data_IF_211028578025
#
_entry.id   IF_211028578025
#
_cell.length_a   1.000
_cell.length_b   1.000
_cell.length_c   1.000
_cell.angle_alpha   90.00
_cell.angle_beta   90.00
_cell.angle_gamma   90.00
#
_symmetry.space_group_name_H-M   'P 1'
#
loop_
_entity.id
_entity.type
_entity.pdbx_description
1 polymer ?
#
# COMPACT_ATOMS: atom_id res chain seq x y z
N UNK A 1 16.06 -13.04 5.20
CA UNK A 1 15.87 -12.64 6.66
C UNK A 1 13.85 -12.52 7.24
N UNK A 2 14.07 -13.34 8.17
CA UNK A 2 12.17 -12.67 8.38
C UNK A 2 12.32 -11.53 9.54
N UNK A 3 11.46 -11.29 9.65
CA UNK A 3 10.57 -10.42 10.17
C UNK A 3 11.63 -10.68 12.10
N UNK A 4 10.99 -12.11 12.34
CA UNK A 4 12.17 -12.17 13.67
C UNK A 4 13.31 -11.96 13.87
N UNK A 5 13.59 -11.74 12.61
CA UNK A 5 15.41 -12.01 12.72
C UNK A 5 15.91 -10.19 12.77
N UNK A 6 14.45 -9.49 12.47
CA UNK A 6 15.81 -7.86 12.06
C UNK A 6 15.73 -7.41 13.75
N UNK A 7 16.59 -6.06 13.95
CA UNK A 7 17.13 -6.22 14.78
C UNK A 7 15.99 -4.50 14.24
N UNK A 8 15.56 -4.16 15.74
CA UNK A 8 15.26 -2.36 15.89
C UNK A 8 15.55 -1.37 14.97
N UNK A 9 16.93 -1.97 14.58
CA UNK A 9 17.59 -0.50 13.53
C UNK A 9 17.97 -0.98 12.47
N UNK A 10 17.27 -1.90 11.78
CA UNK A 10 16.96 -2.77 10.43
C UNK A 10 15.81 -1.99 9.59
N UNK A 11 15.82 -1.25 8.99
CA UNK A 11 14.50 -0.87 8.99
C UNK A 11 13.94 -1.33 7.07
N UNK A 12 12.92 -1.44 6.71
CA UNK A 12 12.31 -2.50 5.72
C UNK A 12 12.02 -0.91 4.59
N UNK A 13 13.01 -0.77 3.07
CA UNK A 13 12.28 0.29 2.91
C UNK A 13 11.87 -0.51 1.33
N UNK A 14 10.85 -0.16 0.82
CA UNK A 14 10.55 -0.57 -0.36
C UNK A 14 10.24 0.43 -1.34
N UNK A 15 10.81 0.31 -2.52
CA UNK A 15 10.63 1.22 -3.68
C UNK A 15 9.62 0.99 -4.86
N UNK A 16 8.77 1.70 -5.05
CA UNK A 16 7.93 1.55 -6.05
C UNK A 16 8.08 2.50 -7.15
N UNK A 17 9.48 1.90 -8.64
CA UNK A 17 9.34 2.89 -9.29
C UNK A 17 8.10 2.74 -10.52
N UNK A 18 7.78 3.83 -10.92
CA UNK A 18 7.01 4.29 -11.64
C UNK A 18 7.81 4.50 -13.15
N UNK A 19 6.67 3.89 -14.36
CA UNK A 19 7.18 4.11 -15.43
C UNK A 19 7.61 5.40 -16.50
N UNK A 20 6.97 6.07 -15.85
CA UNK A 20 7.91 7.83 -15.92
C UNK A 20 9.26 7.74 -14.93
N UNK A 21 9.33 6.70 -14.71
CA UNK A 21 11.13 7.41 -13.92
C UNK A 21 10.55 7.29 -12.34
N UNK A 22 9.83 8.72 -12.08
CA UNK A 22 9.78 8.63 -10.08
C UNK A 22 9.57 7.42 -9.53
N UNK A 23 10.19 7.50 -8.33
CA UNK A 23 9.72 7.15 -7.62
C UNK A 23 9.70 7.51 -6.08
N UNK A 24 8.84 6.14 -5.50
CA UNK A 24 7.94 6.24 -4.07
C UNK A 24 8.86 5.37 -3.65
N UNK A 25 9.42 5.92 -2.43
CA UNK A 25 10.46 5.04 -0.81
C UNK A 25 9.66 5.16 0.65
N UNK A 26 8.98 3.57 0.37
CA UNK A 26 8.53 3.45 1.90
C UNK A 26 9.10 3.05 2.91
N UNK A 27 8.72 3.15 3.96
CA UNK A 27 9.42 2.41 5.08
C UNK A 27 8.31 1.98 5.57
N UNK A 28 7.91 0.43 6.07
CA UNK A 28 7.39 -0.31 6.49
C UNK A 28 7.45 -0.56 8.14
N UNK A 29 6.63 -0.96 9.00
CA UNK A 29 6.65 -0.34 10.39
C UNK A 29 6.21 -1.89 10.48
N UNK A 30 6.72 -3.04 11.01
CA UNK A 30 6.62 -4.22 11.36
C UNK A 30 6.13 -4.64 12.14
N UNK A 31 6.49 -3.58 13.50
CA UNK A 31 5.65 -3.40 15.08
C UNK A 31 4.67 -2.94 14.84
N UNK A 32 4.07 -2.51 14.00
CA UNK A 32 2.54 -1.96 13.79
C UNK A 32 1.74 -3.12 13.27
N UNK A 33 1.99 -3.68 12.30
CA UNK A 33 1.82 -4.95 11.72
C UNK A 33 2.59 -5.64 10.70
N UNK A 34 2.85 -6.50 11.87
CA UNK A 34 3.55 -7.39 11.60
C UNK A 34 3.38 -8.51 9.95
N UNK A 35 2.25 -9.15 10.67
CA UNK A 35 1.76 -9.85 9.42
C UNK A 35 1.42 -9.37 8.26
N UNK A 36 1.18 -8.11 7.83
CA UNK A 36 0.85 -7.22 6.49
C UNK A 36 2.32 -7.12 6.33
N UNK A 37 3.16 -6.17 7.02
CA UNK A 37 4.07 -6.27 6.75
C UNK A 37 5.37 -7.14 5.63
N UNK A 38 5.23 -9.12 6.58
CA UNK A 38 5.81 -9.95 6.08
C UNK A 38 4.97 -10.48 4.82
N UNK A 39 3.59 -10.15 4.55
CA UNK A 39 2.76 -10.19 3.23
C UNK A 39 3.34 -9.55 2.04
N UNK A 40 3.52 -8.23 2.45
CA UNK A 40 3.63 -7.23 1.41
C UNK A 40 5.21 -7.63 1.21
N UNK A 41 6.12 -7.35 1.70
CA UNK A 41 7.18 -7.83 1.61
C UNK A 41 7.57 -8.78 0.72
N UNK A 42 7.09 -10.11 0.96
CA UNK A 42 6.88 -11.57 0.53
C UNK A 42 6.33 -11.28 -1.14
N UNK A 43 5.47 -10.69 -1.07
CA UNK A 43 4.81 -10.09 -2.84
C UNK A 43 5.86 -9.30 -3.55
N UNK A 44 6.55 -8.34 -2.71
CA UNK A 44 7.44 -7.67 -3.41
C UNK A 44 8.42 -8.25 -4.08
N UNK A 45 9.17 -9.41 -3.05
CA UNK A 45 10.35 -10.29 -3.39
C UNK A 45 10.27 -11.28 -4.47
N UNK A 46 8.62 -11.39 -4.88
CA UNK A 46 8.08 -12.16 -5.84
C UNK A 46 8.19 -11.88 -7.24
N UNK A 47 8.13 -10.37 -6.83
CA UNK A 47 8.05 -9.55 -8.39
C UNK A 47 6.20 -9.07 -8.49
N UNK A 48 5.71 -9.22 -7.53
CA UNK A 48 3.61 -9.34 -7.70
C UNK A 48 3.65 -8.05 -8.31
N UNK A 49 4.18 -7.53 -7.98
CA UNK A 49 3.38 -6.04 -7.82
C UNK A 49 4.49 -5.49 -9.43
N UNK A 50 5.41 -6.15 -9.81
CA UNK A 50 5.71 -5.41 -11.46
C UNK A 50 4.68 -5.54 -12.27
N UNK A 51 4.39 -4.16 -13.26
CA UNK A 51 3.54 -3.87 -13.75
C UNK A 51 1.94 -3.69 -13.74
N UNK A 52 1.64 -4.08 -12.56
CA UNK A 52 0.77 -3.63 -12.15
C UNK A 52 0.38 -2.12 -11.81
N UNK A 53 -0.92 -1.95 -12.07
CA UNK A 53 -1.26 -0.30 -12.05
C UNK A 53 -1.78 0.15 -10.66
N UNK A 54 -2.45 1.47 -10.36
CA UNK A 54 -2.82 2.39 -9.38
C UNK A 54 -4.55 2.04 -10.43
N UNK A 55 -5.62 1.34 -10.01
CA UNK A 55 -6.31 1.29 -10.81
C UNK A 55 -8.10 2.12 -10.31
N UNK A 56 -7.39 2.48 -8.77
CA UNK A 56 -8.40 4.00 -8.67
C UNK A 56 -7.87 4.83 -7.45
N UNK A 57 -8.00 6.13 -7.30
CA UNK A 57 -6.98 7.15 -7.76
C UNK A 57 -8.75 8.32 -7.23
N UNK A 58 -8.24 8.88 -6.25
CA UNK A 58 -9.34 9.92 -5.48
C UNK A 58 -8.46 11.57 -5.22
N UNK A 59 -8.58 12.34 -6.10
CA UNK A 59 -7.88 13.45 -5.06
C UNK A 59 -8.39 13.80 -3.98
N UNK A 60 -7.22 14.01 -2.78
CA UNK A 60 -7.60 14.48 -1.48
C UNK A 60 -8.10 13.44 -0.80
N UNK A 61 -7.93 12.48 -1.19
CA UNK A 61 -8.08 11.04 -0.40
C UNK A 61 -6.87 10.05 -0.39
N UNK A 62 -6.89 9.19 -1.86
CA UNK A 62 -5.93 8.17 -1.59
C UNK A 62 -5.76 7.77 -3.03
N UNK A 63 -4.56 7.23 -3.41
CA UNK A 63 -4.15 6.23 -4.21
C UNK A 63 -3.95 4.60 -4.61
N UNK A 64 -4.72 3.85 -5.01
CA UNK A 64 -4.80 2.40 -4.36
C UNK A 64 -4.38 1.43 -5.87
N UNK A 65 -3.87 0.97 -5.89
CA UNK A 65 -3.17 -0.03 -6.58
C UNK A 65 -3.20 -1.66 -5.98
N UNK A 66 -2.28 -2.48 -7.21
CA UNK A 66 -1.92 -4.08 -6.56
C UNK A 66 -2.85 -4.89 -7.12
N UNK A 67 -4.25 -4.94 -7.97
CA UNK A 67 -4.74 -5.99 -7.99
C UNK A 67 -4.12 -6.53 -9.54
N UNK A 68 -3.96 -7.78 -9.29
CA UNK A 68 -3.84 -8.40 -10.41
C UNK A 68 -4.25 -8.13 -11.78
N UNK A 69 -5.23 -8.33 -11.81
CA UNK A 69 -6.74 -7.60 -12.33
C UNK A 69 -7.37 -6.29 -12.75
N UNK A 70 -6.38 -5.64 -12.30
CA UNK A 70 -6.44 -3.80 -12.62
C UNK A 70 -7.85 -3.75 -12.39
N UNK A 71 -8.51 -4.29 -11.45
CA UNK A 71 -10.50 -4.00 -11.15
C UNK A 71 -10.91 -3.50 -10.47
N UNK A 72 -10.01 -3.94 -8.90
CA UNK A 72 -10.52 -3.50 -7.86
C UNK A 72 -10.89 -5.16 -7.54
N UNK A 73 -11.29 -6.17 -8.17
CA UNK A 73 -11.75 -7.22 -7.55
C UNK A 73 -10.83 -8.58 -7.68
N UNK A 74 -9.72 -8.22 -7.95
CA UNK A 74 -8.61 -9.32 -7.76
C UNK A 74 -7.78 -9.45 -6.38
N UNK A 75 -6.96 -10.05 -6.55
CA UNK A 75 -5.75 -10.18 -5.41
C UNK A 75 -4.85 -11.35 -5.53
N UNK A 76 -3.68 -11.61 -4.37
CA UNK A 76 -3.04 -12.55 -4.31
C UNK A 76 -3.63 -13.63 -3.22
N UNK A 77 -3.08 -14.90 -3.71
CA UNK A 77 -3.47 -16.01 -3.23
C UNK A 77 -4.04 -16.32 -1.79
N UNK A 78 -3.52 -15.19 -1.17
CA UNK A 78 -3.82 -15.58 0.61
C UNK A 78 -3.80 -14.39 0.85
N UNK A 79 -5.47 -14.87 1.75
CA UNK A 79 -5.43 -13.45 2.56
C UNK A 79 -5.07 -13.37 4.15
N UNK A 80 -4.87 -12.96 4.72
CA UNK A 80 -4.24 -12.22 6.15
C UNK A 80 -4.78 -11.21 6.86
N UNK A 81 -5.14 -11.86 8.11
CA UNK A 81 -5.30 -11.30 9.30
C UNK A 81 -5.14 -9.69 9.32
N UNK A 82 -6.53 -8.87 8.86
CA UNK A 82 -6.55 -7.87 9.16
C UNK A 82 -5.70 -6.99 10.76
N UNK A 83 -5.00 -5.91 10.88
CA UNK A 83 -4.05 -5.93 12.41
C UNK A 83 -4.55 -4.56 12.19
N UNK A 84 -6.04 -4.47 12.65
CA UNK A 84 -5.92 -3.00 13.14
C UNK A 84 -7.10 -2.78 14.49
N UNK A 85 -7.41 -1.88 15.37
CA UNK A 85 -7.68 -2.02 16.39
C UNK A 85 -9.62 -2.66 16.47
N UNK A 86 -10.54 -2.70 15.46
CA UNK A 86 -11.80 -2.95 15.49
C UNK A 86 -11.67 -4.83 15.41
N UNK A 87 -10.12 -4.79 14.53
CA UNK A 87 -10.17 -6.69 14.53
C UNK A 87 -9.68 -7.16 15.59
N UNK A 88 -8.97 -6.31 16.80
CA UNK A 88 -8.68 -6.78 17.96
C UNK A 88 -6.99 -6.77 17.63
N UNK A 89 -6.40 -5.99 17.10
CA UNK A 89 -4.73 -5.60 16.91
C UNK A 89 -4.41 -4.80 16.89
N UNK A 90 -3.63 -4.04 18.14
CA UNK A 90 -3.28 -2.71 18.68
C UNK A 90 -2.23 -2.33 18.02
N UNK A 91 -3.16 -1.83 16.76
CA UNK A 91 -2.41 -1.35 15.62
C UNK A 91 -2.60 0.57 15.82
N UNK A 92 -1.89 1.50 16.15
CA UNK A 92 -2.18 2.83 16.66
C UNK A 92 -1.77 3.61 15.53
N UNK A 93 -1.04 3.17 14.30
CA UNK A 93 -0.65 4.30 13.22
C UNK A 93 -2.56 4.61 12.65
N UNK A 94 -1.75 6.31 12.15
CA UNK A 94 -2.68 6.87 12.03
C UNK A 94 -3.21 6.90 10.53
N UNK A 95 -4.16 7.56 9.91
CA UNK A 95 -4.08 7.39 7.86
C UNK A 95 -3.67 8.58 7.80
N UNK A 96 -2.65 9.63 8.04
CA UNK A 96 -2.23 10.61 7.36
C UNK A 96 -1.42 10.33 6.59
N UNK A 97 -1.07 11.70 5.59
CA UNK A 97 -0.88 12.01 4.29
C UNK A 97 0.36 11.00 4.40
N UNK A 98 0.18 10.24 2.74
CA UNK A 98 1.95 9.48 3.02
C UNK A 98 1.90 7.77 3.41
N UNK A 99 0.74 7.83 4.63
CA UNK A 99 0.90 6.04 5.17
C UNK A 99 0.02 5.62 3.99
N UNK A 100 0.84 4.39 4.17
CA UNK A 100 0.23 3.10 3.16
C UNK A 100 -0.54 2.08 4.06
N UNK A 101 -1.66 1.78 3.30
CA UNK A 101 -2.60 0.56 4.04
C UNK A 101 -3.29 -0.90 3.35
N UNK A 102 -3.49 -1.48 3.60
CA UNK A 102 -4.38 -2.61 3.32
C UNK A 102 -5.69 -2.20 3.00
N UNK A 103 -6.37 -1.99 1.25
CA UNK A 103 -7.59 -2.32 1.16
C UNK A 103 -8.23 -3.66 1.16
N UNK A 104 -9.56 -3.69 1.39
CA UNK A 104 -9.95 -5.16 1.59
C UNK A 104 -11.06 -4.82 0.89
N UNK A 105 -12.34 -5.80 1.49
CA UNK A 105 -13.41 -6.00 1.45
C UNK A 105 -14.26 -5.75 2.48
N UNK A 106 -16.07 -6.29 2.74
CA UNK A 106 -16.56 -6.12 4.27
C UNK A 106 -15.71 -6.79 4.93
N UNK A 107 -15.28 -8.42 4.93
CA UNK A 107 -14.91 -9.10 5.91
C UNK A 107 -13.73 -8.09 6.41
N UNK A 108 -13.06 -7.80 7.31
CA UNK A 108 -12.16 -7.38 8.17
C UNK A 108 -10.87 -8.33 7.95
N UNK A 109 -10.65 -9.97 7.57
CA UNK A 109 -9.41 -10.60 7.14
C UNK A 109 -9.39 -11.54 5.58
N UNK A 110 -10.02 -10.33 5.00
CA UNK A 110 -9.94 -10.51 3.57
C UNK A 110 -8.82 -9.63 2.59
N UNK A 111 -7.93 -8.05 3.40
CA UNK A 111 -6.98 -8.24 2.27
C UNK A 111 -6.05 -8.94 1.87
N UNK A 112 -5.31 -8.82 1.06
CA UNK A 112 -4.31 -10.26 0.48
C UNK A 112 -3.23 -8.80 -0.33
N UNK A 113 -3.27 -8.33 -1.26
CA UNK A 113 -2.40 -7.19 -2.03
C UNK A 113 -3.06 -6.35 -2.50
N UNK A 114 -3.99 -5.44 -2.52
CA UNK A 114 -4.61 -4.39 -2.81
C UNK A 114 -3.78 -3.40 -2.17
N UNK A 115 -3.46 -2.26 -2.02
CA UNK A 115 -3.09 -1.72 -1.00
C UNK A 115 -3.51 0.27 -1.61
N UNK A 116 -3.24 0.88 -0.40
CA UNK A 116 -3.49 2.17 -0.66
C UNK A 116 -2.26 3.17 -0.20
N UNK A 117 -2.16 4.64 -0.51
CA UNK A 117 -1.37 5.32 0.07
C UNK A 117 -2.33 6.50 0.25
N UNK A 118 -2.43 7.34 1.03
CA UNK A 118 -3.16 8.34 1.68
C UNK A 118 -2.24 9.86 1.14
N UNK A 119 -3.31 10.36 0.04
CA UNK A 119 -2.91 11.99 -0.63
C UNK A 119 -3.41 13.07 0.48
N UNK A 120 -4.02 12.69 1.31
CA UNK A 120 -4.68 13.83 2.24
C UNK A 120 -4.97 12.52 3.49
N UNK A 121 -5.12 13.63 5.15
CA UNK A 121 -5.14 12.47 6.01
C UNK A 121 -7.16 11.94 5.59
N UNK A 122 -7.37 10.82 6.75
CA UNK A 122 -8.55 10.43 6.63
C UNK A 122 -8.84 9.52 7.93
N UNK A 123 -9.03 10.92 8.99
CA UNK A 123 -9.12 10.09 10.72
C UNK A 123 -10.02 8.90 10.48
N UNK A 124 -11.12 8.86 9.26
CA UNK A 124 -12.33 7.57 9.35
C UNK A 124 -11.96 6.66 9.36
N UNK A 125 -10.43 5.81 8.55
CA UNK A 125 -10.06 4.82 8.62
C UNK A 125 -8.95 4.32 9.80
N UNK A 126 -8.94 5.45 10.25
CA UNK A 126 -8.06 4.71 11.26
C UNK A 126 -8.75 3.84 12.67
N UNK A 127 -7.93 2.63 12.99
CA UNK A 127 -8.64 1.40 13.48
C UNK A 127 -9.34 0.62 12.42
N UNK A 128 -10.08 0.68 11.44
CA UNK A 128 -10.52 -0.03 10.45
C UNK A 128 -9.76 -0.59 9.65
N UNK A 129 -8.53 0.15 9.31
CA UNK A 129 -8.04 -0.91 8.27
C UNK A 129 -6.16 -0.98 8.57
N UNK A 130 -5.82 -1.60 8.01
CA UNK A 130 -4.30 -2.37 8.58
C UNK A 130 -3.03 -1.02 7.88
N UNK A 131 -3.18 -0.17 8.28
CA UNK A 131 -1.80 1.03 7.85
C UNK A 131 -0.30 0.08 8.09
N UNK A 132 0.78 0.53 8.04
CA UNK A 132 1.71 -0.62 7.83
C UNK A 132 3.11 0.06 7.38
N UNK A 133 3.21 1.32 6.89
CA UNK A 133 3.89 1.81 6.49
C UNK A 133 3.86 3.12 6.52
N UNK A 134 4.95 4.01 5.47
CA UNK A 134 5.01 5.32 5.54
C UNK A 134 5.75 5.93 4.33
N UNK A 135 6.02 6.45 3.07
CA UNK A 135 6.29 7.38 2.28
C UNK A 135 7.59 8.13 3.12
N UNK A 136 8.80 8.01 2.64
CA UNK A 136 9.39 8.81 3.62
C UNK A 136 10.68 9.39 1.95
N UNK A 137 9.98 9.38 1.14
CA UNK A 137 11.07 9.68 -0.31
C UNK A 137 9.87 9.72 -1.22
N UNK A 138 9.67 11.09 -2.49
CA UNK A 138 9.09 10.61 -3.62
C UNK A 138 7.31 11.06 -3.44
N UNK A 139 6.72 11.66 -2.04
CA UNK A 139 5.88 12.40 -1.79
C UNK A 139 4.99 12.90 -2.97
N UNK A 140 5.77 13.51 -3.34
CA UNK A 140 5.64 14.37 -4.88
C UNK A 140 4.71 13.88 -6.40
N UNK A 141 5.29 12.20 -6.55
CA UNK A 141 5.09 11.34 -7.35
C UNK A 141 3.64 10.51 -6.65
N UNK A 142 3.49 10.51 -5.33
CA UNK A 142 1.45 10.50 -5.24
C UNK A 142 0.70 11.90 -5.26
N UNK A 143 1.06 12.92 -5.19
CA UNK A 143 0.38 13.94 -5.61
C UNK A 143 0.42 13.88 -6.75
N UNK A 144 1.35 13.96 -7.64
CA UNK A 144 1.15 13.60 -9.20
C UNK A 144 -0.10 12.53 -9.82
N UNK A 145 0.29 11.59 -9.11
CA UNK A 145 -0.84 10.35 -9.33
C UNK A 145 -2.46 10.85 -9.16
N UNK A 146 -2.54 11.34 -7.92
CA UNK A 146 -3.82 11.74 -7.52
C UNK A 146 -4.41 12.45 -7.91
N UNK A 147 -3.24 13.90 -8.49
CA UNK A 147 -3.91 14.56 -9.88
C UNK A 147 -4.43 14.28 -11.13
N UNK A 148 -3.88 13.02 -11.56
CA UNK A 148 -4.12 12.78 -12.75
C UNK A 148 -5.67 12.68 -12.74
N UNK A 149 -6.08 12.69 -14.63
CA UNK A 149 -7.66 12.60 -14.85
C UNK A 149 -7.95 11.38 -14.27
N UNK A 150 -9.65 11.22 -14.08
CA UNK A 150 -10.05 9.92 -13.90
C UNK A 150 -11.48 9.76 -14.45
N UNK A 151 -11.87 8.70 -14.62
CA UNK A 151 -13.39 8.19 -15.16
C UNK A 151 -14.28 8.94 -13.87
N UNK A 152 -15.86 8.48 -14.32
CA UNK A 152 -16.48 8.79 -12.65
C UNK A 152 -16.48 7.51 -12.30
N UNK A 153 -15.75 6.15 -12.45
CA UNK A 153 -15.47 4.98 -11.14
C UNK A 153 -13.98 5.92 -10.78
N UNK A 154 -13.38 6.62 -10.87
CA UNK A 154 -12.12 7.31 -9.87
C UNK A 154 -10.78 6.04 -10.68
N UNK A 155 -11.03 5.73 -11.91
CA UNK A 155 -9.87 4.84 -12.77
C UNK A 155 -9.55 6.27 -13.70
N UNK A 156 -8.04 6.28 -13.25
CA UNK A 156 -6.97 6.93 -13.96
C UNK A 156 -7.81 6.62 -15.52
N UNK A 157 -7.67 7.69 -16.76
CA UNK A 157 -7.90 7.87 -18.08
C UNK A 157 -6.90 7.00 -18.58
N UNK A 158 -5.45 6.80 -18.73
CA UNK A 158 -4.19 6.16 -18.47
C UNK A 158 -3.77 5.35 -17.46
N UNK A 159 -3.18 4.09 -18.18
CA UNK A 159 -2.84 3.70 -17.16
C UNK A 159 -1.66 4.19 -16.17
N UNK A 160 -1.24 4.36 -14.95
CA UNK A 160 -0.32 4.40 -14.47
C UNK A 160 0.18 2.74 -13.79
N UNK A 161 1.44 2.50 -14.22
CA UNK A 161 2.00 1.38 -13.76
C UNK A 161 2.91 1.45 -12.87
N UNK A 162 3.14 0.84 -12.05
CA UNK A 162 4.26 0.25 -11.41
C UNK A 162 5.38 -0.18 -11.98
N UNK A 163 5.92 0.21 -12.95
CA UNK A 163 7.37 -1.09 -13.77
C UNK A 163 8.30 -1.65 -12.66
N UNK A 164 8.39 -1.37 -11.39
CA UNK A 164 9.06 -2.66 -10.26
C UNK A 164 8.80 -1.71 -9.34
N UNK A 165 8.50 -3.17 -8.35
CA UNK A 165 8.32 -3.15 -6.76
C UNK A 165 9.22 -3.49 -6.61
N UNK A 166 10.23 -3.13 -5.36
CA UNK A 166 11.52 -3.92 -4.84
C UNK A 166 11.71 -3.30 -3.43
N UNK A 167 12.99 -4.30 -2.72
CA UNK A 167 13.40 -4.25 -1.48
C UNK A 167 14.81 -3.03 -1.69
N UNK A 168 14.63 -2.29 -1.05
CA UNK A 168 16.06 -1.46 -1.01
C UNK A 168 17.06 -2.12 0.06
N UNK A 169 18.00 -2.68 -0.37
CA UNK A 169 18.99 -3.37 0.70
C UNK A 169 20.76 -2.47 1.09
#
# INVERSE_FOLDING_TARGET
MSLAQRSEKEKIMVVIELENGKKIKLELYPDKAPITCENFEKLVREGFYDGLIFHRVIKGFMIQGGDPQGTGMGGSKEKIKGEFAMNGVPNDLKHTRGVISMARSMNPNSASSQFFIMHKDAPHLDGQYAAFGKVVEGIEAVDEIAETKTDYNDRPLSDIKMKKVYIEE
#
